data_IF_048866568689
#
_entry.id   IF_048866568689
#
_cell.length_a   1.000
_cell.length_b   1.000
_cell.length_c   1.000
_cell.angle_alpha   90.00
_cell.angle_beta   90.00
_cell.angle_gamma   90.00
#
_symmetry.space_group_name_H-M   'P 1'
#
loop_
_entity.id
_entity.type
_entity.pdbx_description
1 polymer ?
#
# COMPACT_ATOMS: atom_id res chain seq x y z
N UNK A 1 15.49 22.79 -19.25
CA UNK A 1 14.87 21.78 -18.18
C UNK A 1 13.04 22.66 -17.87
N UNK A 2 12.15 21.69 -18.24
CA UNK A 2 10.72 22.17 -17.06
C UNK A 2 10.83 21.89 -15.89
N UNK A 3 10.77 22.59 -14.96
CA UNK A 3 10.60 23.13 -13.71
C UNK A 3 9.20 22.14 -13.39
N UNK A 4 9.69 20.72 -12.46
CA UNK A 4 8.31 20.13 -11.72
C UNK A 4 7.74 20.49 -10.83
N UNK A 5 6.37 21.08 -11.10
CA UNK A 5 5.94 21.26 -10.14
C UNK A 5 5.91 20.90 -8.30
N UNK A 6 6.69 21.86 -7.60
CA UNK A 6 6.53 20.47 -6.42
C UNK A 6 5.03 20.04 -5.77
N UNK A 7 5.20 19.13 -4.89
CA UNK A 7 4.17 17.82 -4.75
C UNK A 7 3.91 18.47 -3.34
N UNK A 8 2.52 18.82 -3.56
CA UNK A 8 2.17 18.99 -2.41
C UNK A 8 0.85 18.21 -1.23
N UNK A 9 0.69 17.25 -1.85
CA UNK A 9 0.00 16.34 -1.08
C UNK A 9 0.58 14.87 -1.88
N UNK A 10 0.52 13.90 -0.57
CA UNK A 10 0.74 12.61 -0.39
C UNK A 10 0.17 11.88 0.47
N UNK A 11 -0.36 10.76 -0.30
CA UNK A 11 -1.51 9.63 0.41
C UNK A 11 -0.56 8.22 0.45
N UNK A 12 -0.86 7.78 1.53
CA UNK A 12 0.00 6.08 1.86
C UNK A 12 -0.77 5.55 1.91
N UNK A 13 -0.89 4.18 1.46
CA UNK A 13 -2.46 3.42 1.48
C UNK A 13 -1.45 2.16 2.39
N UNK A 14 -1.80 1.28 3.34
CA UNK A 14 -1.33 0.35 3.98
C UNK A 14 -2.32 -0.26 4.30
N UNK A 15 -2.18 -1.49 3.69
CA UNK A 15 -3.79 -2.86 4.38
C UNK A 15 -2.79 -3.20 5.30
N UNK A 16 -4.10 -3.58 6.81
CA UNK A 16 -3.58 -4.50 7.53
C UNK A 16 -4.03 -5.54 7.70
N UNK A 17 -2.66 -6.28 8.06
CA UNK A 17 -3.04 -8.06 8.22
C UNK A 17 -3.24 -8.65 6.64
N UNK A 18 -2.89 -8.04 5.53
CA UNK A 18 -3.08 -8.18 4.12
C UNK A 18 -1.83 -8.80 3.73
N UNK A 19 -1.86 -10.39 2.97
CA UNK A 19 -0.28 -10.42 2.48
C UNK A 19 -0.44 -9.50 1.19
N UNK A 20 0.75 -9.08 0.93
CA UNK A 20 1.14 -8.90 -1.04
C UNK A 20 0.30 -9.23 -1.80
N UNK A 21 0.33 -10.75 -1.87
CA UNK A 21 0.42 -11.83 -3.03
C UNK A 21 -1.42 -12.07 -3.23
N UNK A 22 -1.94 -11.83 -2.02
CA UNK A 22 -3.30 -11.74 -2.26
C UNK A 22 -4.12 -10.35 -2.58
N UNK A 23 -3.35 -9.03 -2.49
CA UNK A 23 -4.25 -8.25 -2.71
C UNK A 23 -3.30 -7.69 -3.93
N UNK A 24 -2.33 -7.63 -4.06
CA UNK A 24 -1.38 -7.36 -5.84
C UNK A 24 -1.14 -8.33 -6.33
N UNK A 25 -1.34 -9.51 -6.46
CA UNK A 25 -0.47 -10.51 -7.24
C UNK A 25 -1.93 -10.52 -8.48
N UNK A 26 -1.42 -11.41 -9.45
CA UNK A 26 -1.83 -11.76 -10.87
C UNK A 26 -3.33 -12.40 -10.33
N UNK A 27 -3.63 -12.86 -9.27
CA UNK A 27 -4.64 -14.15 -9.25
C UNK A 27 -5.79 -12.88 -8.10
N UNK A 28 -5.09 -12.48 -7.74
CA UNK A 28 -6.13 -10.93 -6.87
C UNK A 28 -7.80 -10.71 -6.97
N UNK A 29 -8.26 -11.23 -6.23
CA UNK A 29 -9.76 -10.87 -6.85
C UNK A 29 -9.87 -9.47 -6.28
N UNK A 30 -9.17 -8.53 -5.62
CA UNK A 30 -9.41 -6.91 -6.04
C UNK A 30 -8.93 -6.03 -6.96
N UNK A 31 -9.26 -6.42 -8.62
CA UNK A 31 -8.30 -5.65 -9.26
C UNK A 31 -8.36 -4.35 -9.24
N UNK A 32 -9.15 -3.90 -8.92
CA UNK A 32 -8.74 -2.19 -8.57
C UNK A 32 -7.09 -1.68 -7.63
N UNK A 33 -7.51 -3.12 -6.41
CA UNK A 33 -5.95 -2.80 -6.12
C UNK A 33 -4.99 -3.28 -6.65
N UNK A 34 -4.82 -4.61 -7.28
CA UNK A 34 -3.79 -5.37 -7.59
C UNK A 34 -3.32 -4.34 -9.41
N UNK A 35 -4.42 -3.93 -9.93
CA UNK A 35 -3.91 -3.12 -11.48
C UNK A 35 -4.14 -1.55 -11.88
N UNK A 36 -5.85 -1.32 -11.05
CA UNK A 36 -5.68 0.24 -11.33
C UNK A 36 -4.88 1.63 -10.05
N UNK A 37 -4.93 0.66 -9.10
CA UNK A 37 -3.95 1.90 -7.91
C UNK A 37 -2.54 2.08 -7.97
N UNK A 38 -1.94 1.20 -8.72
CA UNK A 38 -0.82 0.81 -8.83
C UNK A 38 -0.29 1.71 -10.08
N UNK A 39 -0.80 1.45 -10.91
CA UNK A 39 -1.06 2.54 -12.45
C UNK A 39 -1.05 4.04 -11.83
N UNK A 40 -1.21 4.47 -10.88
CA UNK A 40 -1.94 5.79 -11.02
C UNK A 40 -0.60 6.48 -9.79
N UNK A 41 0.09 5.31 -9.11
CA UNK A 41 1.21 5.68 -8.47
C UNK A 41 2.58 5.26 -7.87
N UNK A 42 2.92 5.06 -7.03
CA UNK A 42 3.97 4.15 -6.68
C UNK A 42 3.45 2.72 -5.85
N UNK A 43 4.12 1.14 -6.32
CA UNK A 43 3.49 0.01 -6.16
C UNK A 43 5.04 -0.21 -5.06
N UNK A 44 5.18 -0.49 -3.56
CA UNK A 44 6.75 -0.39 -3.31
C UNK A 44 6.24 -1.78 -3.01
N UNK A 45 7.14 -3.01 -3.62
CA UNK A 45 6.58 -4.35 -3.69
C UNK A 45 8.18 -4.84 -2.73
N UNK A 46 8.99 -4.34 -1.78
CA UNK A 46 9.99 -4.45 -0.80
C UNK A 46 9.88 -3.89 0.30
N UNK A 47 8.52 -3.36 0.76
CA UNK A 47 8.49 -2.65 1.85
C UNK A 47 8.28 -3.65 2.90
N UNK A 48 8.87 -3.46 3.83
CA UNK A 48 8.79 -4.34 5.43
C UNK A 48 8.46 -4.17 6.28
N UNK A 49 7.80 -4.50 7.09
CA UNK A 49 6.98 -3.53 8.27
C UNK A 49 8.01 -3.91 9.88
N UNK A 50 8.43 -2.75 10.03
CA UNK A 50 9.98 -2.49 11.23
C UNK A 50 9.14 -3.04 12.63
N UNK A 51 7.92 -3.72 12.72
CA UNK A 51 7.96 -4.23 14.11
C UNK A 51 6.50 -5.15 13.17
N UNK A 52 6.57 -5.83 14.61
CA UNK A 52 5.32 -7.02 14.39
C UNK A 52 4.35 -6.89 16.22
N UNK A 53 3.00 -6.00 15.83
CA UNK A 53 1.97 -6.47 16.66
C UNK A 53 0.52 -5.65 16.49
N UNK A 54 0.10 -6.14 16.32
CA UNK A 54 -1.58 -5.70 16.18
C UNK A 54 -1.55 -4.81 17.56
N UNK A 55 -1.77 -3.91 18.25
CA UNK A 55 -2.02 -3.23 19.39
C UNK A 55 -2.82 -3.86 19.91
N UNK A 56 -2.87 -4.37 21.02
CA UNK A 56 -3.62 -5.88 21.92
C UNK A 56 -5.16 -4.69 22.18
N UNK A 57 -6.18 -5.13 21.77
CA UNK A 57 -7.72 -5.32 22.27
C UNK A 57 -7.27 -5.51 24.08
N UNK A 58 -6.50 -4.06 24.55
CA UNK A 58 -6.92 -4.87 26.08
C UNK A 58 -8.08 -3.51 25.82
N UNK A 59 -9.41 -3.73 25.92
CA UNK A 59 -10.45 -3.40 26.37
C UNK A 59 -10.37 -3.58 27.83
N UNK A 60 -10.87 -2.80 28.86
CA UNK A 60 -10.95 -2.94 30.71
C UNK A 60 -11.84 -4.26 30.51
#
# INVERSE_FOLDING_TARGET
AKAVAPVRHVFVIVLENEPYQVAFGAQSLAPYLAHTLPAEGALLTQYYATGHYSLDNTSP
#
